data_IF_266978524646
#
_entry.id   IF_266978524646
#
_cell.length_a   1.000
_cell.length_b   1.000
_cell.length_c   1.000
_cell.angle_alpha   90.00
_cell.angle_beta   90.00
_cell.angle_gamma   90.00
#
_symmetry.space_group_name_H-M   'P 1'
#
loop_
_entity.id
_entity.type
_entity.pdbx_description
1 polymer ?
#
# COMPACT_ATOMS: atom_id res chain seq x y z
N UNK A 1 14.01 -1.80 -5.15
CA UNK A 1 12.69 -1.36 -5.55
C UNK A 1 12.29 0.00 -4.16
N UNK A 2 12.31 -0.18 -2.96
CA UNK A 2 11.72 0.62 -1.96
C UNK A 2 11.96 2.19 -2.38
N UNK A 3 13.28 2.68 -2.81
CA UNK A 3 13.86 3.93 -3.27
C UNK A 3 13.08 4.24 -4.37
N UNK A 4 12.82 3.32 -5.53
CA UNK A 4 12.02 3.78 -6.20
C UNK A 4 10.66 4.59 -6.15
N UNK A 5 10.13 3.91 -5.37
CA UNK A 5 8.87 4.40 -4.77
C UNK A 5 8.63 5.65 -4.18
N UNK A 6 9.70 5.81 -2.83
CA UNK A 6 10.26 6.87 -2.03
C UNK A 6 10.28 7.88 -3.16
N UNK A 7 11.60 7.90 -4.00
CA UNK A 7 11.22 8.82 -4.99
C UNK A 7 10.03 9.53 -5.84
N UNK A 8 9.52 8.41 -5.94
CA UNK A 8 8.26 8.33 -6.58
C UNK A 8 6.85 9.19 -6.10
N UNK A 9 7.39 8.98 -4.68
CA UNK A 9 6.68 10.38 -3.97
C UNK A 9 5.69 9.14 -2.67
N UNK A 10 6.06 7.87 -2.72
CA UNK A 10 4.91 7.18 -1.60
C UNK A 10 5.74 7.38 -0.25
N UNK A 11 4.94 7.30 0.94
CA UNK A 11 5.36 8.07 1.80
C UNK A 11 5.78 6.63 2.63
N UNK A 12 4.14 5.91 2.49
CA UNK A 12 4.46 4.64 3.75
C UNK A 12 3.96 3.35 3.02
N UNK A 13 4.01 2.52 2.94
CA UNK A 13 3.63 0.92 2.73
C UNK A 13 3.11 0.32 4.05
N UNK A 14 2.25 -0.07 4.45
CA UNK A 14 1.62 -1.30 5.50
C UNK A 14 1.04 -2.17 4.57
N UNK A 15 1.49 -3.62 5.10
CA UNK A 15 1.03 -4.76 5.24
C UNK A 15 0.21 -5.53 6.60
N UNK A 16 -0.68 -5.44 6.55
CA UNK A 16 -1.50 -6.34 7.65
C UNK A 16 -2.02 -7.47 7.25
N UNK A 17 -1.96 -8.69 8.43
CA UNK A 17 -2.96 -9.55 8.80
C UNK A 17 -4.18 -9.12 8.99
N UNK A 18 -5.13 -9.66 8.61
CA UNK A 18 -6.32 -9.52 8.68
C UNK A 18 -6.76 -10.52 10.15
N UNK A 19 -7.05 -10.25 11.37
CA UNK A 19 -7.04 -11.20 12.65
C UNK A 19 -8.22 -11.82 13.17
N UNK A 20 -9.45 -10.65 12.48
CA UNK A 20 -11.11 -10.93 12.93
C UNK A 20 -11.74 -11.72 12.07
N UNK A 21 -11.03 -12.29 11.05
CA UNK A 21 -12.24 -13.20 9.95
C UNK A 21 -11.58 -13.95 9.97
N UNK A 22 -12.28 -15.03 11.35
CA UNK A 22 -11.66 -16.79 11.37
C UNK A 22 -11.49 -17.65 10.20
N UNK A 23 -11.31 -17.95 9.60
CA UNK A 23 -11.29 -19.02 8.30
C UNK A 23 -10.78 -18.49 6.59
N UNK A 24 -10.07 -17.24 7.30
CA UNK A 24 -9.83 -16.11 5.80
C UNK A 24 -8.66 -15.82 6.00
N UNK A 25 -7.11 -16.44 5.22
CA UNK A 25 -6.36 -16.06 4.59
C UNK A 25 -5.91 -14.65 4.01
N UNK A 26 -5.80 -13.63 4.86
CA UNK A 26 -6.51 -12.07 4.55
C UNK A 26 -5.57 -11.00 4.85
N UNK A 27 -5.07 -10.21 3.86
CA UNK A 27 -4.36 -9.35 4.20
C UNK A 27 -4.88 -7.91 3.91
N UNK A 28 -4.56 -7.07 4.87
CA UNK A 28 -4.72 -5.32 3.54
C UNK A 28 -3.58 -5.05 3.86
N UNK A 29 -3.24 -3.81 2.74
CA UNK A 29 -2.26 -3.38 1.81
C UNK A 29 -2.69 -1.88 2.36
N UNK A 30 -2.02 -1.20 2.64
CA UNK A 30 -1.82 0.81 2.67
C UNK A 30 -0.82 1.13 2.17
N UNK A 31 -0.99 2.09 0.73
CA UNK A 31 0.23 2.86 0.29
C UNK A 31 -0.53 4.20 0.85
N UNK A 32 0.25 5.14 1.20
CA UNK A 32 -0.25 6.53 1.41
C UNK A 32 0.99 6.89 0.62
N UNK A 33 0.83 8.35 -0.50
CA UNK A 33 1.37 8.79 -1.07
C UNK A 33 1.21 10.76 -0.78
N UNK A 34 1.84 11.24 -1.17
CA UNK A 34 2.51 12.57 -1.27
C UNK A 34 1.22 13.31 -1.45
N UNK A 35 0.73 12.88 -3.07
CA UNK A 35 -0.61 13.44 -3.91
C UNK A 35 -0.83 12.76 -4.71
N UNK A 36 -1.63 12.99 -5.59
CA UNK A 36 -2.34 12.51 -6.71
C UNK A 36 -1.18 12.01 -8.05
N UNK A 37 -0.29 12.58 -8.13
CA UNK A 37 0.38 12.60 -9.02
C UNK A 37 1.60 11.25 -8.49
N UNK A 38 2.18 11.54 -7.77
CA UNK A 38 2.76 10.89 -6.73
C UNK A 38 2.10 8.93 -6.81
N UNK A 39 0.93 8.88 -6.43
CA UNK A 39 0.00 7.98 -6.68
C UNK A 39 -0.24 7.35 -7.92
N UNK A 40 0.07 8.42 -8.98
CA UNK A 40 0.08 8.25 -10.59
C UNK A 40 1.50 7.28 -10.79
N UNK A 41 2.80 8.17 -10.37
CA UNK A 41 3.92 7.57 -10.89
C UNK A 41 4.41 5.93 -10.04
N UNK A 42 3.65 5.90 -8.78
CA UNK A 42 3.89 4.55 -8.47
C UNK A 42 3.12 3.60 -8.91
N UNK A 43 2.45 3.72 -9.65
CA UNK A 43 1.44 2.92 -10.66
C UNK A 43 2.10 1.69 -11.69
N UNK A 44 2.86 2.75 -12.19
CA UNK A 44 3.29 1.88 -13.54
C UNK A 44 4.77 0.76 -12.52
N UNK A 45 5.40 1.67 -11.53
CA UNK A 45 5.87 0.89 -10.35
C UNK A 45 5.66 -0.23 -9.84
N UNK A 46 4.51 -0.43 -9.22
CA UNK A 46 3.76 -1.68 -9.06
C UNK A 46 3.34 -2.29 -10.09
N UNK A 47 2.75 -2.18 -10.96
CA UNK A 47 2.64 -2.74 -12.45
C UNK A 47 3.97 -3.78 -12.97
N UNK A 48 5.46 -2.65 -13.05
CA UNK A 48 6.81 -3.36 -12.94
C UNK A 48 7.21 -4.49 -12.20
N UNK A 49 7.34 -4.32 -10.61
CA UNK A 49 7.45 -5.14 -9.79
C UNK A 49 6.78 -5.57 -8.54
N UNK A 50 5.61 -5.18 -8.79
CA UNK A 50 4.60 -5.91 -7.35
C UNK A 50 3.85 -6.62 -8.17
N UNK A 51 3.20 -6.39 -9.24
CA UNK A 51 2.48 -7.14 -9.82
C UNK A 51 2.90 -8.80 -10.27
N UNK A 52 3.83 -8.76 -11.14
CA UNK A 52 4.70 -10.22 -11.14
C UNK A 52 4.73 -11.14 -10.16
N UNK A 53 4.93 -10.26 -9.22
CA UNK A 53 5.51 -11.33 -7.52
C UNK A 53 4.18 -11.85 -7.38
N UNK A 54 3.23 -11.25 -7.69
CA UNK A 54 1.83 -11.84 -6.96
C UNK A 54 0.76 -12.69 -8.50
N UNK A 55 1.70 -12.84 -9.30
CA UNK A 55 1.21 -13.14 -10.42
C UNK A 55 0.93 -14.76 -10.65
N UNK A 56 0.04 -15.34 -10.47
CA UNK A 56 0.09 -16.74 -10.53
C UNK A 56 -0.70 -17.44 -8.89
N UNK A 57 -0.80 -16.24 -8.14
CA UNK A 57 -1.33 -16.44 -6.81
C UNK A 57 -3.01 -16.45 -6.89
N UNK A 58 -3.63 -17.48 -6.39
CA UNK A 58 -5.41 -17.36 -6.45
C UNK A 58 -5.85 -16.72 -5.40
N UNK A 59 -5.75 -15.08 -5.94
CA UNK A 59 -5.72 -13.97 -4.91
C UNK A 59 -7.24 -13.39 -5.70
N UNK A 60 -7.80 -12.69 -4.59
CA UNK A 60 -8.85 -11.10 -5.38
C UNK A 60 -8.74 -10.35 -4.28
N UNK A 61 -8.06 -9.20 -5.39
CA UNK A 61 -7.75 -8.33 -4.88
C UNK A 61 -8.81 -7.01 -5.55
N UNK A 62 -9.09 -6.10 -4.10
CA UNK A 62 -9.97 -5.17 -4.05
C UNK A 62 -9.37 -4.09 -3.38
N UNK A 63 -9.50 -3.25 -3.99
CA UNK A 63 -9.06 -1.45 -4.21
C UNK A 63 -9.68 -0.38 -3.76
N UNK A 64 -9.45 0.31 -2.92
CA UNK A 64 -10.23 1.47 -2.81
C UNK A 64 -8.97 2.58 -2.60
N UNK A 65 -9.60 4.11 -2.99
CA UNK A 65 -8.86 5.29 -2.99
C UNK A 65 -9.71 6.56 -2.68
N UNK A 66 -8.55 7.55 -1.77
CA UNK A 66 -9.02 8.45 -1.05
C UNK A 66 -8.20 9.50 -0.56
N UNK A 67 -8.95 10.89 -0.45
CA UNK A 67 -7.97 11.67 -0.25
C UNK A 67 -8.28 11.78 1.54
N UNK A 68 -6.81 12.02 2.01
CA UNK A 68 -6.68 12.26 3.50
C UNK A 68 -7.42 14.03 3.63
N UNK A 69 -8.27 13.32 4.75
CA UNK A 69 -9.36 14.83 5.32
C UNK A 69 -9.31 15.57 6.23
N UNK A 70 -8.50 14.15 6.81
CA UNK A 70 -7.48 14.45 8.55
C UNK A 70 -7.03 13.63 9.25
N UNK A 71 -5.67 13.97 9.85
CA UNK A 71 -4.79 13.45 10.34
C UNK A 71 -3.96 13.74 11.88
N UNK A 72 -3.46 12.68 12.12
CA UNK A 72 -2.87 12.80 13.52
C UNK A 72 -1.77 11.74 13.59
N UNK A 73 -0.41 11.80 14.02
CA UNK A 73 0.36 10.92 14.56
C UNK A 73 0.72 11.00 15.43
N UNK A 74 0.81 9.99 16.45
CA UNK A 74 0.98 9.67 18.08
C UNK A 74 2.55 9.99 18.09
N UNK A 75 3.21 10.60 19.18
CA UNK A 75 4.44 10.59 19.16
C UNK A 75 5.41 9.84 19.61
N UNK A 76 4.31 8.59 19.49
CA UNK A 76 5.03 7.09 19.93
C UNK A 76 5.13 6.22 18.77
N UNK A 77 4.96 6.89 17.25
CA UNK A 77 4.79 5.86 16.26
C UNK A 77 5.77 5.42 15.72
N UNK A 78 7.12 6.53 15.91
CA UNK A 78 8.36 6.00 15.50
C UNK A 78 9.26 5.32 16.47
N UNK A 79 8.96 4.94 17.16
CA UNK A 79 9.39 4.38 18.38
C UNK A 79 9.54 2.78 18.11
#
# INVERSE_FOLDING_TARGET
VIKLFTDAGMLRRVVTQIWNKEQAHRVGIIFEYRDQDAYKACQSLLEEHYLPAVEGLTTKVVGSRGIIVHEFVSDNFDD
#
